data_IF_141052227984
#
_entry.id   IF_141052227984
#
_cell.length_a   1.000
_cell.length_b   1.000
_cell.length_c   1.000
_cell.angle_alpha   90.00
_cell.angle_beta   90.00
_cell.angle_gamma   90.00
#
_symmetry.space_group_name_H-M   'P 1'
#
loop_
_entity.id
_entity.type
_entity.pdbx_description
1 polymer ?
#
# COMPACT_ATOMS: atom_id res chain seq x y z
N UNK A 1 -0.27 1.14 -15.89
CA UNK A 1 -0.91 1.88 -14.62
C UNK A 1 -1.18 0.58 -13.80
N UNK A 2 -0.68 1.29 -12.16
CA UNK A 2 -0.93 0.35 -11.37
C UNK A 2 -1.40 1.13 -10.19
N UNK A 3 -2.16 0.49 -8.92
CA UNK A 3 -2.87 0.75 -7.59
C UNK A 3 -1.86 -0.18 -6.82
N UNK A 4 -1.32 0.67 -5.78
CA UNK A 4 -1.12 0.36 -4.53
C UNK A 4 -1.86 -0.62 -3.89
N UNK A 5 -1.35 -1.27 -3.53
CA UNK A 5 -2.60 -2.27 -2.30
C UNK A 5 -1.81 -2.50 -0.94
N UNK A 6 -2.87 -1.66 0.05
CA UNK A 6 -2.29 -1.30 1.19
C UNK A 6 -2.29 -2.61 2.16
N UNK A 7 -1.77 -3.90 1.66
CA UNK A 7 -1.50 -4.76 2.31
C UNK A 7 -1.34 -5.39 3.78
N UNK A 8 -2.61 -6.46 3.90
CA UNK A 8 -2.14 -7.44 5.42
C UNK A 8 -0.34 -8.13 4.70
N UNK A 9 -0.13 -8.18 5.78
CA UNK A 9 1.34 -8.71 5.65
C UNK A 9 1.32 -10.18 5.43
N UNK A 10 0.23 -10.45 6.25
CA UNK A 10 0.26 -11.88 6.37
C UNK A 10 -1.00 -12.85 5.86
N UNK A 11 -2.06 -12.34 5.16
CA UNK A 11 -3.45 -13.06 4.63
C UNK A 11 -4.00 -12.32 3.63
N UNK A 12 -3.65 -12.62 2.06
CA UNK A 12 -4.56 -12.21 1.36
C UNK A 12 -5.50 -11.94 1.37
N UNK A 13 -5.57 -11.02 0.87
CA UNK A 13 -6.86 -9.31 0.71
C UNK A 13 -7.34 -9.28 2.51
N UNK A 14 -6.06 -9.17 3.42
CA UNK A 14 -6.30 -8.85 4.56
C UNK A 14 -7.56 -9.64 5.04
N UNK A 15 -9.17 -9.19 5.58
CA UNK A 15 -10.19 -9.13 6.37
C UNK A 15 -11.32 -9.48 5.03
N UNK A 16 -10.95 -9.68 3.70
CA UNK A 16 -12.21 -9.36 2.74
C UNK A 16 -12.87 -11.11 3.21
N UNK A 17 -12.74 -12.01 3.74
CA UNK A 17 -13.41 -12.94 3.93
C UNK A 17 -14.52 -12.46 5.28
N UNK A 18 -13.84 -11.87 6.17
CA UNK A 18 -14.50 -11.85 7.52
C UNK A 18 -15.51 -10.42 7.09
N UNK A 19 -15.51 -9.64 5.84
CA UNK A 19 -16.17 -8.29 6.18
C UNK A 19 -15.94 -7.18 6.67
N UNK A 20 -14.71 -6.99 6.76
CA UNK A 20 -13.46 -5.91 7.01
C UNK A 20 -13.44 -5.01 5.42
N UNK A 21 -13.26 -3.91 6.11
CA UNK A 21 -13.43 -2.91 4.51
C UNK A 21 -13.02 -1.69 4.72
N UNK A 22 -11.55 -2.28 5.06
CA UNK A 22 -10.48 -1.26 4.67
C UNK A 22 -10.13 -1.05 3.32
N UNK A 23 -9.04 -0.74 2.77
CA UNK A 23 -8.30 -0.05 1.48
C UNK A 23 -8.01 -1.62 0.50
N UNK A 24 -7.86 -2.41 1.66
CA UNK A 24 -7.50 -3.92 0.42
C UNK A 24 -8.72 -4.72 0.18
N UNK A 25 -9.38 -4.71 1.40
CA UNK A 25 -10.76 -5.45 0.85
C UNK A 25 -11.61 -4.69 0.42
N UNK A 26 -11.84 -3.75 0.07
CA UNK A 26 -12.36 -2.47 -0.63
C UNK A 26 -11.80 -2.83 -2.49
N UNK A 27 -10.35 -2.73 -2.32
CA UNK A 27 -9.76 -3.46 -3.54
C UNK A 27 -10.49 -4.79 -4.15
N UNK A 28 -10.19 -5.89 -2.99
CA UNK A 28 -10.79 -7.12 -3.37
C UNK A 28 -12.22 -7.32 -3.90
N UNK A 29 -13.15 -6.49 -3.16
CA UNK A 29 -14.58 -6.40 -3.55
C UNK A 29 -14.70 -5.75 -4.52
N UNK A 30 -14.06 -4.52 -5.20
CA UNK A 30 -14.04 -4.16 -6.86
C UNK A 30 -13.15 -5.05 -7.68
N UNK A 31 -12.63 -6.17 -7.59
CA UNK A 31 -11.88 -6.37 -8.11
C UNK A 31 -11.50 -7.98 -8.12
N UNK A 32 -10.96 -9.24 -8.97
CA UNK A 32 -10.52 -10.14 -8.95
C UNK A 32 -8.83 -9.97 -8.25
N UNK A 33 -8.94 -9.23 -7.56
CA UNK A 33 -7.60 -9.11 -6.81
C UNK A 33 -7.35 -10.34 -5.55
N UNK A 34 -8.58 -10.64 -5.03
CA UNK A 34 -8.46 -11.46 -3.59
C UNK A 34 -8.10 -13.10 -4.36
N UNK A 35 -9.11 -13.36 -5.78
CA UNK A 35 -8.59 -14.58 -6.15
C UNK A 35 -7.38 -14.94 -6.62
N UNK A 36 -6.40 -13.58 -7.17
CA UNK A 36 -5.14 -13.89 -7.59
C UNK A 36 -3.87 -13.68 -6.27
N UNK A 37 -4.22 -13.29 -5.23
CA UNK A 37 -3.33 -13.29 -4.34
C UNK A 37 -3.62 -14.54 -3.68
N UNK A 38 -5.13 -15.03 -3.37
CA UNK A 38 -4.81 -16.01 -2.96
C UNK A 38 -4.18 -17.87 -3.56
N UNK A 39 -3.44 -17.40 -4.96
CA UNK A 39 -2.63 -18.37 -5.29
C UNK A 39 -1.33 -18.18 -4.58
N UNK A 40 -0.98 -17.27 -4.07
CA UNK A 40 0.56 -17.06 -3.48
C UNK A 40 0.87 -17.55 -1.72
N UNK A 41 0.26 -18.82 -1.37
CA UNK A 41 0.22 -18.97 0.21
C UNK A 41 1.73 -19.21 0.48
N UNK A 42 2.77 -19.25 -0.29
CA UNK A 42 3.50 -19.24 0.28
C UNK A 42 4.48 -17.97 0.54
N UNK A 43 4.01 -16.92 0.28
CA UNK A 43 4.07 -15.36 0.42
C UNK A 43 3.74 -15.22 1.17
N UNK A 44 2.80 -15.50 1.62
CA UNK A 44 2.10 -14.98 3.35
C UNK A 44 2.87 -15.97 4.33
N UNK A 45 3.20 -16.77 4.33
CA UNK A 45 3.56 -17.99 4.95
C UNK A 45 5.12 -17.66 5.39
N UNK A 46 6.06 -16.80 4.11
CA UNK A 46 7.11 -16.63 4.37
C UNK A 46 7.22 -15.28 5.07
N UNK A 47 6.16 -14.38 4.73
CA UNK A 47 6.19 -13.24 5.64
C UNK A 47 5.91 -13.52 7.00
N UNK A 48 5.09 -14.22 7.35
CA UNK A 48 4.48 -14.45 8.86
C UNK A 48 6.15 -15.05 9.46
N UNK A 49 7.09 -15.77 8.66
CA UNK A 49 8.23 -16.43 9.43
C UNK A 49 9.18 -15.30 9.15
N UNK A 50 9.03 -14.30 8.91
CA UNK A 50 9.91 -13.37 8.67
C UNK A 50 9.48 -11.63 9.02
N UNK A 51 8.39 -11.65 10.02
CA UNK A 51 7.66 -10.88 10.70
C UNK A 51 8.69 -9.56 10.95
N UNK A 52 9.75 -9.53 11.66
CA UNK A 52 10.53 -8.50 11.91
C UNK A 52 9.82 -7.57 12.75
N UNK A 53 9.42 -7.95 13.97
CA UNK A 53 8.77 -7.09 14.98
C UNK A 53 7.78 -6.44 14.41
N UNK A 54 7.31 -6.43 13.05
CA UNK A 54 5.82 -5.67 12.96
C UNK A 54 6.52 -4.67 12.04
N UNK A 55 8.26 -4.44 11.90
CA UNK A 55 7.91 -3.34 10.62
C UNK A 55 8.36 -4.15 9.24
N UNK A 56 8.46 -5.64 9.28
CA UNK A 56 8.35 -6.31 7.60
C UNK A 56 9.58 -6.12 7.00
N UNK A 57 9.81 -6.82 5.82
CA UNK A 57 10.87 -6.34 5.03
C UNK A 57 9.83 -6.01 3.76
N UNK A 58 11.04 -5.85 2.68
CA UNK A 58 10.26 -5.13 1.24
C UNK A 58 10.24 -6.20 0.21
N UNK A 59 8.78 -6.88 0.68
CA UNK A 59 8.09 -7.63 -0.39
C UNK A 59 7.28 -7.36 -0.67
N UNK A 60 7.04 -7.15 -1.75
CA UNK A 60 5.21 -7.12 -2.58
C UNK A 60 5.08 -8.31 -3.50
N UNK A 61 3.30 -8.89 -3.70
CA UNK A 61 3.37 -9.43 -5.14
C UNK A 61 2.81 -8.28 -5.98
N UNK A 62 3.53 -8.36 -7.08
CA UNK A 62 3.22 -7.67 -8.44
C UNK A 62 2.17 -8.32 -9.50
N UNK A 63 0.91 -7.92 -9.52
CA UNK A 63 0.09 -8.58 -10.04
C UNK A 63 -0.40 -7.99 -11.59
N UNK A 64 -0.28 -8.20 -12.50
CA UNK A 64 -0.59 -7.42 -13.88
C UNK A 64 -1.94 -7.78 -14.29
N UNK A 65 -2.75 -6.48 -14.96
CA UNK A 65 -3.89 -6.91 -15.54
C UNK A 65 -5.04 -6.80 -14.57
N UNK A 66 -4.82 -6.99 -13.46
CA UNK A 66 -6.52 -7.09 -12.68
C UNK A 66 -7.53 -6.70 -12.97
N UNK A 67 -8.15 -7.21 -13.29
CA UNK A 67 -9.94 -6.36 -13.81
C UNK A 67 -10.55 -5.95 -12.03
N UNK A 68 -11.33 -4.39 -12.35
CA UNK A 68 -11.70 -4.09 -11.31
C UNK A 68 -13.17 -3.89 -11.88
N UNK A 69 -14.14 -3.89 -11.46
CA UNK A 69 -15.66 -3.84 -11.97
C UNK A 69 -16.42 -2.85 -11.22
N UNK A 70 -17.24 -1.67 -12.27
CA UNK A 70 -18.63 -0.76 -11.42
C UNK A 70 -19.38 -2.15 -10.27
N UNK A 71 -20.01 -1.02 -9.60
CA UNK A 71 -20.43 -1.67 -8.60
C UNK A 71 -22.05 -2.71 -9.28
N UNK A 72 -22.41 -2.63 -10.74
CA UNK A 72 -23.09 -3.28 -11.39
C UNK A 72 -22.54 -4.08 -12.38
N UNK A 73 -21.25 -4.39 -12.29
CA UNK A 73 -20.66 -5.35 -13.32
C UNK A 73 -20.55 -5.12 -14.65
N UNK A 74 -21.20 -3.93 -15.01
CA UNK A 74 -21.66 -3.89 -16.86
C UNK A 74 -20.11 -3.74 -16.91
N UNK A 75 -19.33 -2.73 -16.38
CA UNK A 75 -17.87 -2.15 -17.30
C UNK A 75 -16.92 -2.26 -16.21
N UNK A 76 -15.56 -2.86 -17.07
CA UNK A 76 -14.79 -2.78 -15.70
C UNK A 76 -13.08 -2.03 -16.55
N UNK A 77 -12.35 -2.26 -15.86
CA UNK A 77 -11.13 -1.78 -16.18
C UNK A 77 -9.48 -2.59 -15.92
N UNK A 78 -8.81 -2.64 -16.35
CA UNK A 78 -7.82 -3.36 -16.15
C UNK A 78 -6.64 -2.08 -15.51
N UNK A 79 -6.22 -3.05 -14.42
CA UNK A 79 -4.80 -1.80 -13.60
C UNK A 79 -3.83 -3.49 -13.16
N UNK A 80 -2.60 -3.04 -13.23
CA UNK A 80 -1.33 -3.21 -12.01
C UNK A 80 -1.90 -3.12 -10.61
N UNK A 81 -1.25 -4.51 -9.92
CA UNK A 81 -1.57 -4.36 -8.52
C UNK A 81 -0.53 -4.21 -7.87
N UNK A 82 -0.01 -3.18 -7.30
CA UNK A 82 1.04 -3.52 -6.18
C UNK A 82 0.67 -4.02 -4.86
N UNK A 83 1.42 -5.30 -4.50
CA UNK A 83 0.47 -5.57 -3.00
C UNK A 83 1.51 -5.77 -1.66
N UNK A 84 1.60 -4.33 -0.91
CA UNK A 84 3.04 -4.24 -0.71
C UNK A 84 2.35 -3.93 0.84
N UNK A 85 2.74 -4.48 2.19
CA UNK A 85 2.51 -4.17 3.23
C UNK A 85 3.60 -3.12 3.94
N UNK A 86 2.66 -1.74 4.66
CA UNK A 86 3.59 -0.47 5.23
C UNK A 86 4.03 -1.56 6.79
N UNK A 87 5.29 -0.79 7.16
CA UNK A 87 5.45 -1.24 8.62
C UNK A 87 4.21 -0.80 9.80
N UNK A 88 4.17 -1.54 10.54
CA UNK A 88 2.86 -1.70 11.70
C UNK A 88 3.52 -0.80 12.50
N UNK A 89 3.44 0.47 12.21
CA UNK A 89 3.96 1.27 13.71
C UNK A 89 2.59 1.43 14.93
N UNK A 90 1.56 0.69 15.13
CA UNK A 90 0.93 0.18 15.69
C UNK A 90 1.64 -0.82 17.01
N UNK A 91 2.33 -1.40 16.79
CA UNK A 91 3.07 -2.44 17.36
C UNK A 91 4.48 -1.67 18.05
N UNK A 92 4.48 -0.17 17.77
CA UNK A 92 5.54 0.41 18.74
C UNK A 92 4.73 1.30 19.97
N UNK A 93 3.33 1.65 18.99
CA UNK A 93 2.91 2.27 20.38
C UNK A 93 2.09 0.94 21.62
N UNK A 94 1.86 0.11 21.34
CA UNK A 94 1.53 -1.18 22.06
C UNK A 94 2.17 -1.53 23.05
N UNK A 95 3.72 -1.96 22.64
CA UNK A 95 4.55 -2.94 23.11
C UNK A 95 6.32 -2.26 22.99
N UNK A 96 6.25 -0.85 22.13
CA UNK A 96 7.40 -0.04 22.27
C UNK A 96 9.16 -1.81 21.59
N UNK A 97 8.28 -2.57 20.72
CA UNK A 97 9.09 -3.55 19.75
C UNK A 97 10.12 -2.92 18.85
N UNK A 98 10.04 -1.69 18.45
CA UNK A 98 11.17 -0.94 18.01
C UNK A 98 10.48 0.46 18.32
N UNK A 99 11.83 1.77 17.49
CA UNK A 99 11.68 2.39 17.85
C UNK A 99 11.30 3.73 16.70
N UNK A 100 10.64 4.77 16.65
CA UNK A 100 10.04 5.77 16.15
C UNK A 100 11.18 5.98 14.75
N UNK A 101 12.67 5.76 14.51
CA UNK A 101 13.24 6.30 13.80
C UNK A 101 13.52 4.80 13.03
N UNK A 102 13.22 4.11 13.91
CA UNK A 102 13.27 2.72 12.95
C UNK A 102 11.92 2.10 12.16
N UNK A 103 11.07 2.85 12.70
CA UNK A 103 9.89 2.99 12.32
C UNK A 103 10.01 4.14 10.58
N UNK A 104 10.03 5.54 10.39
CA UNK A 104 10.71 6.05 9.81
C UNK A 104 11.28 5.36 8.26
N UNK A 105 12.66 5.14 8.93
CA UNK A 105 13.46 4.27 7.95
C UNK A 105 12.95 3.29 7.55
N UNK A 106 12.65 2.02 7.73
CA UNK A 106 11.36 1.46 7.39
C UNK A 106 10.44 1.32 6.37
N UNK A 107 9.63 2.46 6.83
CA UNK A 107 8.60 3.36 6.02
C UNK A 107 9.19 4.02 4.84
N UNK A 108 10.25 4.85 5.19
CA UNK A 108 10.99 5.82 3.66
C UNK A 108 11.55 4.21 2.86
N UNK A 109 12.38 3.45 2.99
CA UNK A 109 12.66 2.49 2.53
C UNK A 109 11.85 1.62 2.35
N UNK A 110 10.71 1.25 2.34
CA UNK A 110 9.51 0.46 1.79
C UNK A 110 8.64 1.25 0.75
N UNK A 111 8.89 2.65 1.02
CA UNK A 111 8.27 3.74 -0.61
C UNK A 111 9.29 3.74 -1.14
N UNK A 112 10.60 3.67 -0.76
CA UNK A 112 11.81 3.54 -2.23
C UNK A 112 10.90 2.33 -3.19
N UNK A 113 11.24 1.41 -2.29
CA UNK A 113 10.74 -0.51 -2.96
C UNK A 113 9.78 -0.05 -3.55
N UNK A 114 8.39 0.57 -3.29
CA UNK A 114 7.46 0.53 -4.62
C UNK A 114 8.04 1.38 -5.58
N UNK A 115 8.57 2.43 -5.27
CA UNK A 115 9.25 3.30 -6.54
C UNK A 115 10.00 2.35 -7.34
N UNK A 116 10.37 1.68 -7.28
CA UNK A 116 11.85 0.73 -7.39
C UNK A 116 10.86 -0.34 -8.34
N UNK A 117 10.27 -0.52 -7.91
CA UNK A 117 8.58 -1.64 -8.55
C UNK A 117 8.05 -0.62 -9.82
N UNK A 118 7.55 0.55 -9.51
CA UNK A 118 7.23 0.96 -10.90
C UNK A 118 7.91 1.22 -11.47
N UNK A 119 9.45 1.79 -11.35
CA UNK A 119 10.52 2.02 -12.58
C UNK A 119 10.72 0.51 -13.31
N UNK A 120 11.06 -0.59 -12.87
CA UNK A 120 11.40 -1.61 -13.08
C UNK A 120 9.93 -2.02 -14.09
N UNK A 121 8.74 -1.85 -13.45
CA UNK A 121 7.49 -2.60 -14.46
C UNK A 121 7.06 -2.00 -15.54
N UNK A 122 7.97 -0.07 -15.34
CA UNK A 122 7.21 0.70 -16.68
C UNK A 122 6.14 1.30 -16.23
N UNK A 123 5.82 1.91 -14.84
CA UNK A 123 4.81 1.77 -14.51
C UNK A 123 4.56 3.76 -14.81
N UNK A 124 3.54 4.25 -15.66
CA UNK A 124 3.84 5.64 -16.08
C UNK A 124 2.46 6.02 -14.93
N UNK A 125 2.04 5.74 -14.30
CA UNK A 125 0.87 6.25 -13.65
C UNK A 125 0.79 5.21 -12.49
N UNK A 126 0.85 5.48 -10.85
CA UNK A 126 1.03 4.59 -9.62
C UNK A 126 -1.01 5.62 -9.09
N UNK A 127 -1.31 4.80 -8.74
CA UNK A 127 -2.33 5.54 -7.70
C UNK A 127 -1.98 4.66 -6.26
N UNK A 128 -1.68 5.80 -5.57
CA UNK A 128 -1.50 5.39 -3.97
C UNK A 128 -2.21 6.16 -3.05
N UNK A 129 -2.03 6.77 -1.81
CA UNK A 129 -3.01 7.18 -1.10
C UNK A 129 -2.10 7.39 0.33
N UNK A 130 -3.17 7.24 1.93
CA UNK A 130 -2.74 6.86 3.32
C UNK A 130 -1.81 5.82 3.53
N UNK A 131 -1.19 5.75 2.92
CA UNK A 131 -0.40 4.20 3.12
C UNK A 131 -0.25 4.14 4.70
N UNK A 132 -0.49 2.75 5.27
CA UNK A 132 -0.74 2.29 6.64
C UNK A 132 -1.11 3.38 7.17
N UNK A 133 -1.86 4.41 7.04
CA UNK A 133 -2.78 5.72 8.51
C UNK A 133 -3.43 5.16 9.06
N UNK A 134 -3.75 4.28 9.00
CA UNK A 134 -5.45 3.17 9.00
C UNK A 134 -5.01 2.37 10.30
N UNK A 135 -4.95 1.40 10.22
CA UNK A 135 -5.27 0.23 11.32
C UNK A 135 -3.17 0.18 11.52
N UNK A 136 -2.62 0.19 10.48
CA UNK A 136 -1.33 0.02 11.06
C UNK A 136 -0.76 1.62 11.66
N UNK A 137 -1.46 2.54 11.73
CA UNK A 137 -0.97 4.09 12.85
C UNK A 137 0.38 4.68 12.65
N UNK A 138 0.75 4.68 10.60
CA UNK A 138 1.50 5.17 10.31
C UNK A 138 1.08 7.07 10.39
N UNK A 139 2.24 7.90 10.66
CA UNK A 139 2.28 9.48 10.37
C UNK A 139 1.63 9.85 9.35
N UNK A 140 0.89 10.37 8.74
CA UNK A 140 0.30 10.83 7.44
C UNK A 140 0.80 11.82 6.72
N UNK A 141 1.73 12.71 7.67
CA UNK A 141 2.54 14.09 7.01
C UNK A 141 3.91 13.03 7.17
N UNK A 142 4.10 12.27 7.33
CA UNK A 142 5.52 11.00 7.44
C UNK A 142 5.31 10.35 5.98
N UNK A 143 4.11 10.01 5.56
CA UNK A 143 3.66 9.44 4.14
C UNK A 143 3.84 10.26 3.46
N UNK A 144 2.90 11.40 2.97
CA UNK A 144 2.76 12.01 2.14
C UNK A 144 4.60 12.57 1.93
N UNK A 145 5.14 13.04 2.93
CA UNK A 145 6.33 13.68 2.40
C UNK A 145 7.20 12.36 2.09
N UNK A 146 7.52 11.11 2.56
CA UNK A 146 8.27 10.13 1.94
C UNK A 146 8.13 9.90 0.24
N UNK A 147 6.69 9.73 0.42
CA UNK A 147 6.29 9.69 -1.36
C UNK A 147 6.68 10.93 -2.30
N UNK A 148 6.81 12.48 -1.46
CA UNK A 148 7.62 13.33 -2.09
C UNK A 148 9.15 13.12 -2.32
N UNK A 149 9.55 12.52 -1.42
CA UNK A 149 11.01 12.61 -1.58
C UNK A 149 11.11 11.47 -2.19
N UNK A 150 10.32 9.66 -2.02
CA UNK A 150 11.37 9.08 -3.02
C UNK A 150 10.96 9.16 -4.61
N UNK A 151 9.43 9.59 -4.83
CA UNK A 151 9.17 9.52 -6.00
C UNK A 151 9.28 11.47 -6.58
N UNK A 152 10.30 11.66 -5.98
CA UNK A 152 11.15 13.39 -6.57
C UNK A 152 12.18 12.37 -8.13
N UNK A 153 12.83 11.62 -7.84
CA UNK A 153 13.44 11.21 -9.47
C UNK A 153 13.14 9.17 -9.47
N UNK A 154 12.47 9.47 -10.31
CA UNK A 154 11.38 7.79 -11.15
C UNK A 154 11.10 8.71 -12.53
N UNK A 155 11.05 7.03 -13.15
CA UNK A 155 10.23 7.38 -14.07
C UNK A 155 8.59 7.18 -14.39
N UNK A 156 8.08 7.28 -12.96
CA UNK A 156 6.50 7.65 -13.36
C UNK A 156 6.41 8.56 -13.67
N UNK A 157 5.17 9.34 -14.09
CA UNK A 157 4.75 10.34 -15.19
C UNK A 157 3.93 11.00 -14.08
N UNK A 158 2.94 10.04 -13.14
CA UNK A 158 1.80 10.47 -12.35
C UNK A 158 1.83 9.91 -11.03
N UNK A 159 1.91 10.54 -9.50
CA UNK A 159 1.23 9.79 -9.02
C UNK A 159 0.11 10.37 -8.37
N UNK A 160 -1.12 9.47 -8.38
CA UNK A 160 -2.09 10.44 -7.88
C UNK A 160 -2.96 9.54 -6.15
N UNK A 161 -2.83 10.22 -5.53
CA UNK A 161 -3.30 10.01 -3.86
C UNK A 161 -4.99 10.16 -4.07
N UNK A 162 -5.24 8.91 -3.90
CA UNK A 162 -6.80 8.64 -3.70
C UNK A 162 -6.97 8.54 -1.90
N UNK A 163 -7.06 10.34 -1.34
CA UNK A 163 -7.02 10.41 0.14
C UNK A 163 -8.59 11.25 -0.03
N UNK A 164 -9.74 10.30 0.80
CA UNK A 164 -11.07 10.70 1.16
C UNK A 164 -10.65 12.25 1.85
N UNK A 165 -11.67 12.88 1.78
CA UNK A 165 -11.54 14.32 2.98
C UNK A 165 -11.96 13.89 3.85
N UNK A 166 -10.88 12.80 4.52
CA UNK A 166 -10.79 12.58 6.65
C UNK A 166 -9.72 13.27 7.20
N UNK A 167 -9.19 12.60 8.17
CA UNK A 167 -8.14 13.06 8.81
C UNK A 167 -6.96 13.20 7.98
N UNK A 168 -6.77 12.59 7.01
CA UNK A 168 -5.71 11.95 6.42
C UNK A 168 -5.21 13.28 5.14
N UNK A 169 -6.87 13.77 4.61
CA UNK A 169 -6.44 14.48 3.53
C UNK A 169 -5.56 15.84 3.83
N UNK A 170 -5.85 16.62 4.63
CA UNK A 170 -4.75 17.92 5.53
C UNK A 170 -3.49 17.80 4.77
N UNK A 171 -3.21 16.68 5.30
CA UNK A 171 -1.79 16.35 5.29
C UNK A 171 -1.05 16.27 3.95
N UNK A 172 -1.69 15.51 3.22
CA UNK A 172 -1.42 15.41 1.77
C UNK A 172 -2.12 16.67 0.65
N UNK A 173 -2.57 17.08 0.84
CA UNK A 173 -3.02 18.65 0.52
C UNK A 173 -1.91 19.83 0.75
N UNK A 174 -1.18 19.77 2.23
CA UNK A 174 0.00 20.40 2.51
C UNK A 174 1.25 20.22 1.49
N UNK A 175 1.79 18.92 1.60
CA UNK A 175 2.44 18.22 1.21
C UNK A 175 2.62 18.30 -0.27
N UNK A 176 1.25 18.27 -1.03
CA UNK A 176 1.59 18.07 -2.80
C UNK A 176 0.67 19.77 -3.36
N UNK A 177 1.01 20.46 -2.38
CA UNK A 177 0.34 21.96 -2.83
C UNK A 177 -0.70 22.02 -3.97
N UNK A 178 -1.74 21.75 -3.64
CA UNK A 178 -3.07 22.18 -4.64
C UNK A 178 -3.16 23.65 -4.00
N UNK A 179 -2.19 25.23 -4.21
CA UNK A 179 -2.37 26.08 -4.26
C UNK A 179 -2.98 26.69 -5.21
#
# INVERSE_FOLDING_TARGET
MAVLNFASYRHAGGGFINGSIAQEEALCHASFLYNVLNRFPEYYEWNENNYNKGLYLNRALYSPNVYFFDKDYDNYVSADVITCAAPNRSMLLKDGRFSEKENEEALKDRIRFIRDICDNENVDILIAGAYGCGVFAQKTEAVAHFFRVCFSDTNVKKVIFAVPPDRNYPAFEKEFGLS
#
